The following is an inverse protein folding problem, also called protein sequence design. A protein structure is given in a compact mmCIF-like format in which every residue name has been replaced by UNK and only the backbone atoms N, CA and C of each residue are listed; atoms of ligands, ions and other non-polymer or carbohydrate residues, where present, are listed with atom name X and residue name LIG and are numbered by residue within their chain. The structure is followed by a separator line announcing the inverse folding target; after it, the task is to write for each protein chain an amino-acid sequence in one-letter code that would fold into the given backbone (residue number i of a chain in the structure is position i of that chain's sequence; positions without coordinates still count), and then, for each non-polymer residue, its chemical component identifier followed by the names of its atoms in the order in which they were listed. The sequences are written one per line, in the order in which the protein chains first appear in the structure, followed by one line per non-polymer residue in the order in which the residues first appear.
data_IF_322954102422
#
_entry.id   IF_322954102422
#
_cell.length_a   1.000
_cell.length_b   1.000
_cell.length_c   1.000
_cell.angle_alpha   90.00
_cell.angle_beta   90.00
_cell.angle_gamma   90.00
#
_symmetry.space_group_name_H-M   'P 1'
#
loop_
_entity.id
_entity.type
_entity.pdbx_description
1 polymer ?
#
# COMPACT_ATOMS: atom_id res chain seq x y z
N UNK A 1 23.90 -18.26 -31.05
CA UNK A 1 22.94 -19.28 -31.58
C UNK A 1 23.76 -20.33 -32.22
N UNK A 2 23.15 -21.41 -31.63
CA UNK A 2 23.16 -22.58 -31.40
C UNK A 2 22.34 -23.29 -31.23
N UNK A 3 22.10 -23.63 -32.82
CA UNK A 3 20.42 -24.09 -32.90
C UNK A 3 20.44 -25.65 -32.85
N UNK A 4 19.11 -25.93 -31.83
CA UNK A 4 18.38 -26.91 -31.48
C UNK A 4 19.49 -28.40 -30.66
N UNK A 5 20.53 -27.91 -29.93
CA UNK A 5 21.19 -28.97 -29.43
C UNK A 5 21.19 -28.20 -27.62
N UNK A 6 19.77 -29.20 -26.76
CA UNK A 6 19.85 -28.99 -25.36
C UNK A 6 21.49 -29.40 -24.45
N UNK A 7 22.02 -28.13 -24.20
CA UNK A 7 23.10 -28.24 -23.32
C UNK A 7 22.45 -28.67 -21.60
N UNK A 8 23.34 -29.75 -21.72
CA UNK A 8 22.74 -30.01 -20.02
C UNK A 8 24.14 -29.45 -19.27
N UNK A 9 24.34 -28.25 -18.69
CA UNK A 9 24.70 -27.47 -17.03
C UNK A 9 24.95 -28.16 -16.22
N UNK A 10 25.31 -29.01 -15.64
CA UNK A 10 25.98 -29.59 -14.04
C UNK A 10 25.59 -28.56 -13.21
N UNK A 11 24.90 -28.31 -11.87
CA UNK A 11 24.40 -27.60 -11.07
C UNK A 11 25.76 -27.91 -10.06
N UNK A 12 26.43 -26.50 -9.00
CA UNK A 12 27.17 -27.01 -8.04
C UNK A 12 26.30 -27.15 -6.60
N UNK A 13 26.37 -27.76 -5.63
CA UNK A 13 25.51 -27.91 -4.64
C UNK A 13 25.44 -26.37 -4.05
N UNK A 14 25.15 -25.49 -4.20
CA UNK A 14 25.03 -23.73 -3.78
C UNK A 14 23.65 -23.80 -5.19
N UNK A 15 23.71 -24.12 -5.80
CA UNK A 15 22.91 -23.64 -7.37
C UNK A 15 21.68 -24.81 -6.53
N UNK A 16 22.37 -26.19 -7.08
CA UNK A 16 21.14 -27.08 -6.61
C UNK A 16 20.54 -27.02 -5.33
N UNK A 17 20.89 -26.63 -4.51
CA UNK A 17 19.78 -26.11 -3.54
C UNK A 17 18.96 -24.88 -3.61
N UNK A 18 19.64 -23.77 -3.85
CA UNK A 18 19.13 -22.78 -4.25
C UNK A 18 17.68 -22.62 -5.02
N UNK A 19 17.95 -24.33 -6.84
CA UNK A 19 16.79 -24.55 -7.11
C UNK A 19 15.72 -25.37 -6.55
N UNK A 20 16.13 -25.99 -5.61
CA UNK A 20 15.08 -27.48 -4.55
C UNK A 20 14.50 -26.39 -4.06
N UNK A 21 14.53 -24.95 -3.50
CA UNK A 21 14.14 -24.20 -2.73
C UNK A 21 13.09 -23.12 -3.50
N UNK A 22 13.41 -22.64 -4.77
CA UNK A 22 12.94 -21.55 -5.80
C UNK A 22 11.91 -22.96 -6.68
N UNK A 23 11.61 -24.09 -6.18
CA UNK A 23 10.33 -25.16 -6.73
C UNK A 23 9.46 -25.09 -5.81
N UNK A 24 10.12 -25.64 -4.68
CA UNK A 24 9.52 -25.26 -3.29
C UNK A 24 8.28 -23.79 -3.28
N UNK A 25 9.02 -22.82 -3.38
CA UNK A 25 8.27 -21.52 -2.84
C UNK A 25 7.36 -21.29 -4.18
N UNK A 26 7.72 -21.91 -5.85
CA UNK A 26 6.92 -22.07 -6.68
C UNK A 26 5.51 -22.91 -6.36
N UNK A 27 5.77 -23.78 -6.25
CA UNK A 27 4.95 -24.84 -5.82
C UNK A 27 3.91 -24.65 -4.62
N UNK A 28 4.17 -23.84 -3.77
CA UNK A 28 3.40 -23.34 -2.63
C UNK A 28 2.41 -22.19 -3.10
N UNK A 29 3.20 -21.40 -3.55
CA UNK A 29 2.94 -20.02 -4.17
C UNK A 29 1.67 -20.05 -5.34
N UNK A 30 1.77 -21.27 -6.35
CA UNK A 30 1.29 -21.86 -7.47
C UNK A 30 -0.29 -22.30 -6.48
N UNK A 31 -0.04 -23.41 -5.74
CA UNK A 31 -1.03 -23.90 -4.38
C UNK A 31 -2.14 -22.52 -3.88
N UNK A 32 -1.18 -21.53 -3.59
CA UNK A 32 -1.89 -20.35 -2.70
C UNK A 32 -3.04 -19.64 -3.56
N UNK A 33 -2.52 -19.16 -4.63
CA UNK A 33 -3.40 -18.62 -5.94
C UNK A 33 -4.67 -19.89 -6.29
N UNK A 34 -3.96 -20.78 -6.39
CA UNK A 34 -5.09 -21.93 -6.70
C UNK A 34 -6.25 -22.02 -5.63
N UNK A 35 -5.81 -21.99 -4.50
CA UNK A 35 -6.84 -21.63 -3.01
C UNK A 35 -7.72 -20.41 -3.06
N UNK A 36 -6.95 -19.31 -2.91
CA UNK A 36 -7.82 -17.79 -3.90
C UNK A 36 -8.72 -18.02 -4.69
N UNK A 37 -8.35 -18.47 -5.97
CA UNK A 37 -8.92 -18.58 -7.07
C UNK A 37 -10.04 -19.34 -6.76
N UNK A 38 -10.21 -20.26 -6.43
CA UNK A 38 -11.31 -21.50 -5.39
C UNK A 38 -12.16 -21.14 -4.65
N UNK A 39 -11.77 -20.51 -3.55
CA UNK A 39 -12.26 -19.58 -2.72
C UNK A 39 -13.61 -18.30 -3.43
N UNK A 40 -12.51 -17.77 -4.24
CA UNK A 40 -13.11 -16.36 -4.92
C UNK A 40 -14.65 -17.16 -5.74
N UNK A 41 -14.16 -18.23 -6.42
CA UNK A 41 -15.66 -19.14 -6.99
C UNK A 41 -16.30 -19.58 -6.58
N UNK A 42 -16.31 -19.94 -4.99
CA UNK A 42 -17.18 -20.17 -4.49
C UNK A 42 -18.03 -18.96 -3.60
N UNK A 43 -17.31 -17.94 -3.43
CA UNK A 43 -18.07 -16.79 -2.72
C UNK A 43 -18.45 -15.90 -3.08
N UNK A 44 -17.96 -15.77 -4.47
CA UNK A 44 -18.40 -14.31 -5.53
C UNK A 44 -19.90 -14.81 -6.36
N UNK A 45 -21.07 -14.53 -5.68
CA UNK A 45 -22.11 -14.27 -6.10
C UNK A 45 -22.45 -13.77 -7.90
N UNK A 46 -23.59 -14.33 -8.06
CA UNK A 46 -24.46 -14.08 -9.46
C UNK A 46 -24.08 -12.81 -9.58
N UNK A 47 -23.03 -12.92 -11.08
CA UNK A 47 -23.16 -11.56 -12.36
C UNK A 47 -24.55 -10.57 -12.33
N UNK A 48 -24.07 -9.69 -10.83
CA UNK A 48 -24.89 -8.04 -10.77
C UNK A 48 -24.02 -7.24 -10.20
N UNK A 49 -23.88 -6.25 -10.98
CA UNK A 49 -22.65 -5.19 -10.21
C UNK A 49 -23.39 -4.32 -8.82
N UNK A 50 -23.29 -5.08 -7.51
CA UNK A 50 -23.71 -4.93 -6.16
C UNK A 50 -24.40 -3.51 -6.31
N UNK A 51 -25.04 -2.79 -5.45
CA UNK A 51 -25.36 -1.40 -5.65
C UNK A 51 -24.99 -0.63 -4.21
N UNK A 52 -23.88 -1.70 -3.37
CA UNK A 52 -23.31 -1.02 -2.49
C UNK A 52 -21.86 -2.38 -2.48
N UNK A 53 -20.71 -2.14 -1.53
CA UNK A 53 -19.71 -3.12 -1.61
C UNK A 53 -18.95 -2.65 -0.56
N UNK A 54 -19.04 -3.01 0.55
CA UNK A 54 -18.00 -3.22 1.64
C UNK A 54 -16.52 -3.81 1.50
N UNK A 55 -15.43 -2.99 1.03
CA UNK A 55 -14.07 -3.44 1.23
C UNK A 55 -13.62 -3.67 2.68
N UNK A 56 -12.70 -4.67 3.01
CA UNK A 56 -12.18 -4.70 4.51
C UNK A 56 -10.42 -4.90 3.79
N UNK A 57 -9.65 -3.93 4.20
CA UNK A 57 -8.64 -4.21 3.94
C UNK A 57 -7.50 -4.55 5.11
N UNK A 58 -6.90 -6.03 5.47
CA UNK A 58 -6.28 -6.92 6.39
C UNK A 58 -4.89 -6.81 5.56
N UNK A 59 -3.43 -6.37 6.31
CA UNK A 59 -2.24 -6.02 5.90
C UNK A 59 -1.40 -6.08 6.86
N UNK A 60 -0.09 -6.71 6.52
CA UNK A 60 0.77 -6.70 7.82
C UNK A 60 0.92 -5.17 8.09
N UNK A 61 1.18 -5.10 9.39
CA UNK A 61 1.75 -3.85 9.93
C UNK A 61 3.03 -3.62 9.49
N UNK A 62 3.64 -2.44 10.09
CA UNK A 62 5.37 -1.91 10.28
C UNK A 62 5.95 -3.19 11.25
N UNK A 63 7.02 -3.32 10.22
CA UNK A 63 7.90 -4.52 11.03
C UNK A 63 9.01 -3.78 11.39
N UNK A 64 10.10 -3.97 12.21
CA UNK A 64 11.05 -3.98 12.26
C UNK A 64 11.73 -4.94 13.74
N UNK A 65 12.62 -6.07 12.48
CA UNK A 65 13.16 -6.86 13.65
C UNK A 65 14.76 -6.80 13.79
N UNK A 66 15.57 -7.21 14.11
CA UNK A 66 16.91 -7.22 14.38
C UNK A 66 17.51 -7.44 12.97
N UNK A 67 17.54 -8.02 12.25
CA UNK A 67 17.44 -8.15 11.26
C UNK A 67 16.63 -8.09 10.18
N UNK A 68 16.25 -6.67 9.22
CA UNK A 68 15.27 -6.92 7.76
C UNK A 68 16.21 -7.18 6.58
N UNK A 69 15.21 -7.55 5.85
CA UNK A 69 15.40 -7.86 4.55
C UNK A 69 14.62 -7.13 3.27
N UNK A 70 14.01 -7.74 2.48
CA UNK A 70 13.71 -7.46 0.75
C UNK A 70 12.19 -7.80 1.57
N UNK A 71 11.44 -8.19 1.76
CA UNK A 71 10.35 -8.87 2.54
C UNK A 71 9.94 -7.51 3.44
N UNK A 72 10.64 -7.07 4.58
CA UNK A 72 10.42 -6.03 5.57
C UNK A 72 10.54 -4.81 4.88
N UNK A 73 11.48 -4.81 3.82
CA UNK A 73 10.99 -3.46 3.15
C UNK A 73 9.76 -3.45 2.05
N UNK A 74 9.81 -4.51 1.54
CA UNK A 74 7.89 -4.59 0.93
C UNK A 74 6.84 -4.07 1.80
N UNK A 75 6.86 -4.63 2.70
CA UNK A 75 6.30 -4.41 3.87
C UNK A 75 6.21 -2.98 4.39
N UNK A 76 7.21 -2.23 4.49
CA UNK A 76 7.35 -1.47 4.91
C UNK A 76 6.95 -0.15 4.47
N UNK A 77 7.30 0.10 3.07
CA UNK A 77 6.87 0.78 1.84
C UNK A 77 5.51 0.54 1.46
N UNK A 78 4.81 -0.78 1.75
CA UNK A 78 3.11 -1.06 1.33
C UNK A 78 2.44 -0.09 2.79
N UNK A 79 2.91 -0.02 4.04
CA UNK A 79 2.67 0.77 5.55
C UNK A 79 3.04 2.24 5.00
N UNK A 80 3.96 2.73 4.59
CA UNK A 80 4.11 4.23 3.92
C UNK A 80 3.38 4.88 3.15
N UNK A 81 3.02 3.82 2.14
CA UNK A 81 1.47 4.34 1.09
C UNK A 81 0.46 4.58 1.69
N UNK A 82 -0.32 3.72 2.86
CA UNK A 82 -1.30 3.54 3.40
C UNK A 82 -1.02 5.03 4.26
N UNK A 83 -0.23 4.84 5.07
CA UNK A 83 -0.09 5.97 6.14
C UNK A 83 0.13 7.41 5.31
N UNK A 84 0.18 7.43 3.99
CA UNK A 84 0.15 8.74 3.37
C UNK A 84 -0.87 8.58 3.05
N UNK A 85 -1.56 7.74 2.35
CA UNK A 85 -3.37 7.69 2.21
C UNK A 85 -4.29 7.90 3.25
N UNK A 86 -3.78 7.85 4.47
CA UNK A 86 -4.51 7.43 5.73
C UNK A 86 -4.47 9.69 5.75
N UNK A 87 -3.08 9.56 5.95
CA UNK A 87 -2.65 11.35 5.82
C UNK A 87 -3.50 12.45 5.10
N UNK A 88 -3.39 11.85 3.67
CA UNK A 88 -4.30 12.86 2.43
C UNK A 88 -5.41 12.49 2.64
N UNK A 89 -6.20 11.89 3.21
CA UNK A 89 -7.81 11.60 3.57
C UNK A 89 -8.22 12.49 4.38
N UNK A 90 -7.43 12.02 6.03
CA UNK A 90 -8.12 12.48 7.28
C UNK A 90 -7.20 14.67 6.76
N UNK A 91 -6.43 14.75 6.26
CA UNK A 91 -6.03 16.22 6.50
C UNK A 91 -6.34 16.89 5.33
N UNK A 92 -5.73 16.32 4.36
CA UNK A 92 -5.88 17.41 2.90
C UNK A 92 -7.09 17.55 2.45
N UNK A 93 -7.89 16.30 2.33
CA UNK A 93 -9.05 16.20 1.56
C UNK A 93 -10.51 17.02 2.54
N UNK A 94 -9.92 16.78 3.87
CA UNK A 94 -10.62 17.72 5.00
C UNK A 94 -10.68 18.89 4.94
N UNK A 95 -9.25 19.80 4.93
CA UNK A 95 -9.32 20.54 4.64
C UNK A 95 -9.40 21.58 3.18
N UNK A 96 -9.55 20.55 2.07
CA UNK A 96 -10.04 21.00 0.84
C UNK A 96 -11.60 21.19 0.51
N UNK A 97 -12.23 20.14 1.31
CA UNK A 97 -13.77 20.77 1.41
C UNK A 97 -14.28 21.82 2.22
N UNK A 98 -13.52 22.26 3.30
CA UNK A 98 -13.76 23.54 4.01
C UNK A 98 -13.43 24.58 3.56
N UNK A 99 -12.20 24.83 2.66
CA UNK A 99 -12.18 26.06 1.64
C UNK A 99 -12.79 25.81 0.42
N UNK A 100 -13.56 24.74 0.08
CA UNK A 100 -14.76 24.68 -1.03
C UNK A 100 -16.26 25.12 -0.17
N UNK A 101 -16.06 24.49 0.73
CA UNK A 101 -17.53 25.15 1.53
C UNK A 101 -17.35 26.60 1.95
N UNK A 102 -16.20 27.17 2.06
CA UNK A 102 -16.12 28.63 2.80
C UNK A 102 -15.88 28.65 4.14
N UNK A 103 -16.19 27.79 4.58
CA UNK A 103 -15.74 27.24 6.40
C UNK A 103 -14.59 28.35 6.61
N UNK A 104 -14.68 29.08 7.57
CA UNK A 104 -13.59 29.78 8.47
C UNK A 104 -12.95 28.45 9.89
N UNK A 105 -11.82 28.03 8.73
CA UNK A 105 -10.80 26.78 9.61
C UNK A 105 -9.44 27.30 9.20
N UNK A 106 -8.70 26.74 10.84
CA UNK A 106 -6.99 27.20 10.56
C UNK A 106 -6.66 25.38 10.27
N UNK A 107 -5.89 26.23 9.32
CA UNK A 107 -4.79 25.16 8.49
C UNK A 107 -4.24 24.37 9.74
N UNK A 108 -4.65 22.75 9.93
CA UNK A 108 -3.73 21.81 10.53
C UNK A 108 -2.36 21.87 9.92
N UNK A 109 -1.19 21.96 10.61
CA UNK A 109 0.20 21.02 9.64
C UNK A 109 0.12 19.55 10.09
N UNK A 110 0.52 18.76 8.93
CA UNK A 110 0.86 17.31 9.55
C UNK A 110 1.73 16.61 8.90
N UNK A 111 2.54 15.45 9.22
CA UNK A 111 3.90 15.44 8.86
C UNK A 111 3.62 14.65 7.60
N UNK A 112 3.94 15.06 6.57
CA UNK A 112 4.07 14.45 5.48
C UNK A 112 5.00 13.14 5.10
N UNK A 113 5.22 11.95 4.60
CA UNK A 113 5.55 11.01 4.07
C UNK A 113 5.76 10.60 2.97
N UNK A 114 5.32 11.57 1.76
CA UNK A 114 5.52 11.88 0.67
C UNK A 114 7.20 11.59 0.27
N UNK A 115 8.10 12.37 0.69
CA UNK A 115 9.66 12.35 1.08
C UNK A 115 10.29 10.84 0.70
N UNK A 116 9.57 9.80 1.91
CA UNK A 116 10.21 8.84 2.23
C UNK A 116 9.37 8.12 1.47
N UNK A 117 8.25 8.09 0.92
CA UNK A 117 7.83 7.18 -0.60
C UNK A 117 8.63 7.69 -1.72
N UNK A 118 9.06 8.78 -1.99
CA UNK A 118 9.88 9.38 -3.39
C UNK A 118 11.14 8.65 -3.28
N UNK A 119 12.27 8.73 -1.83
CA UNK A 119 13.09 7.52 -1.79
C UNK A 119 13.16 6.30 -2.33
N UNK A 120 11.33 5.55 -1.61
CA UNK A 120 11.99 4.34 -2.28
C UNK A 120 11.59 3.82 -3.43
N UNK A 121 10.24 5.11 -4.34
CA UNK A 121 9.71 4.65 -5.46
C UNK A 121 9.74 5.75 -6.91
N UNK A 122 10.43 6.49 -6.33
CA UNK A 122 10.54 7.62 -7.64
C UNK A 122 10.97 7.15 -8.75
N UNK A 123 11.03 7.12 -9.90
CA UNK A 123 11.54 7.55 -10.70
C UNK A 123 12.68 8.35 -11.34
N UNK A 124 13.87 8.05 -11.99
CA UNK A 124 14.37 6.87 -11.87
C UNK A 124 14.87 5.95 -10.79
N UNK A 125 15.43 6.64 -10.18
CA UNK A 125 16.48 6.44 -9.05
C UNK A 125 16.61 5.72 -7.35
N UNK A 126 14.65 5.46 -7.69
CA UNK A 126 14.08 5.26 -6.27
C UNK A 126 14.60 4.30 -5.73
N UNK A 127 14.69 3.82 -4.57
CA UNK A 127 15.37 2.21 -4.56
C UNK A 127 14.89 1.01 -4.70
N UNK A 128 13.39 0.72 -4.79
CA UNK A 128 12.93 0.06 -5.77
C UNK A 128 13.05 -0.07 -7.18
N UNK A 129 13.64 1.16 -8.19
CA UNK A 129 13.74 1.21 -9.44
C UNK A 129 15.24 0.69 -9.33
N UNK A 130 16.10 1.46 -8.60
CA UNK A 130 17.36 0.84 -8.51
C UNK A 130 17.69 -0.83 -7.98
N UNK A 131 16.59 -1.17 -8.02
CA UNK A 131 17.14 -3.00 -7.51
C UNK A 131 16.18 -3.37 -8.60
N UNK A 132 15.51 -2.93 -9.30
CA UNK A 132 14.99 -3.79 -10.48
C UNK A 132 15.57 -3.62 -11.76
N UNK A 133 16.30 -2.57 -11.56
CA UNK A 133 17.73 -2.37 -12.56
C UNK A 133 18.64 -3.24 -12.04
N UNK A 134 19.16 -3.22 -11.02
CA UNK A 134 20.16 -4.58 -10.83
C UNK A 134 19.68 -5.91 -10.97
N UNK A 135 18.60 -5.68 -10.89
CA UNK A 135 17.76 -7.73 -10.74
C UNK A 135 17.70 -8.12 -12.34
N UNK A 136 17.96 -7.17 -12.98
CA UNK A 136 18.19 -7.34 -14.82
C UNK A 136 19.10 -7.13 -15.00
N UNK A 137 20.32 -7.27 -14.25
CA UNK A 137 21.68 -7.01 -14.84
C UNK A 137 22.16 -8.14 -14.66
N UNK A 138 22.93 -8.87 -15.57
CA UNK A 138 23.60 -10.05 -15.41
C UNK A 138 24.91 -10.38 -14.55
N UNK A 139 25.53 -9.67 -14.30
CA UNK A 139 26.79 -9.42 -13.59
C UNK A 139 26.39 -7.99 -12.45
N UNK A 140 25.53 -7.81 -12.42
CA UNK A 140 25.33 -7.08 -10.64
C UNK A 140 25.28 -8.16 -9.08
N UNK A 141 25.52 -7.72 -8.65
CA UNK A 141 25.82 -8.20 -6.80
C UNK A 141 24.74 -7.21 -6.02
N UNK A 142 24.78 -7.80 -4.70
CA UNK A 142 23.65 -7.54 -3.98
C UNK A 142 24.49 -5.65 -3.33
N UNK A 143 25.84 -6.03 -3.68
CA UNK A 143 27.03 -5.41 -3.02
C UNK A 143 26.92 -3.78 -4.24
N UNK A 144 26.89 -4.63 -5.88
CA UNK A 144 26.63 -2.92 -6.98
C UNK A 144 25.70 -2.38 -6.45
N UNK A 145 24.58 -3.43 -6.18
CA UNK A 145 23.25 -2.62 -6.01
C UNK A 145 23.29 -1.82 -4.55
N UNK A 146 24.29 -2.10 -3.45
CA UNK A 146 24.02 -1.38 -2.36
C UNK A 146 25.15 0.16 -2.52
N UNK A 147 25.69 -0.20 -3.37
CA UNK A 147 26.91 0.79 -3.92
C UNK A 147 26.23 1.85 -4.94
N UNK A 148 25.08 1.74 -5.70
CA UNK A 148 24.29 2.33 -6.28
C UNK A 148 23.40 3.31 -5.38
N UNK A 149 22.80 2.53 -4.37
CA UNK A 149 21.95 3.12 -3.36
C UNK A 149 22.45 4.51 -3.00
N UNK A 150 24.10 3.92 -2.05
CA UNK A 150 24.62 4.76 -1.52
C UNK A 150 24.90 6.34 -2.49
N UNK A 151 25.64 6.22 -3.71
CA UNK A 151 25.63 6.87 -4.58
C UNK A 151 24.52 7.40 -4.85
N UNK A 152 23.37 7.52 -5.38
CA UNK A 152 22.34 8.30 -5.18
C UNK A 152 21.61 8.80 -4.28
N UNK A 153 22.32 8.10 -2.79
CA UNK A 153 20.82 8.88 -1.97
C UNK A 153 21.85 9.24 -0.64
N UNK A 154 23.29 8.86 0.01
CA UNK A 154 23.94 8.80 0.65
C UNK A 154 24.03 10.32 0.97
N UNK A 155 23.43 11.94 0.27
CA UNK A 155 23.16 12.96 0.64
C UNK A 155 21.38 13.19 1.13
N UNK A 156 20.63 12.13 1.31
CA UNK A 156 19.01 12.55 1.63
C UNK A 156 19.15 11.86 3.00
N UNK A 157 18.45 12.94 3.92
CA UNK A 157 18.38 13.02 5.02
C UNK A 157 17.33 11.87 5.55
N UNK A 158 16.85 11.05 4.76
CA UNK A 158 15.96 9.75 5.12
C UNK A 158 16.78 8.35 5.03
N UNK A 159 17.86 9.26 4.70
CA UNK A 159 18.71 7.78 3.88
C UNK A 159 19.78 7.60 4.48
N UNK A 160 19.81 6.78 5.64
CA UNK A 160 21.40 6.22 6.35
C UNK A 160 22.17 5.11 5.82
N UNK A 161 23.38 5.45 5.80
CA UNK A 161 24.61 5.01 5.60
C UNK A 161 25.34 4.27 6.37
N UNK A 162 25.63 2.90 6.70
CA UNK A 162 26.46 2.33 7.73
C UNK A 162 27.26 3.08 8.07
N UNK A 163 27.65 3.15 9.71
CA UNK A 163 29.55 3.68 9.98
C UNK A 163 30.69 2.86 9.35
N UNK A 164 30.11 1.72 9.46
CA UNK A 164 30.93 0.22 9.36
C UNK A 164 30.83 -0.27 8.19
N UNK A 165 32.14 -1.07 7.94
CA UNK A 165 31.49 -1.95 6.04
C UNK A 165 30.49 -3.03 5.80
N UNK A 166 29.45 -2.51 6.84
CA UNK A 166 28.30 -3.63 6.66
C UNK A 166 27.70 -3.41 5.36
N UNK A 167 26.63 -4.25 4.94
CA UNK A 167 25.90 -4.61 3.95
C UNK A 167 24.87 -4.16 3.73
N UNK A 168 24.59 -3.08 4.66
CA UNK A 168 23.21 -2.86 4.84
C UNK A 168 23.21 -0.95 4.49
N UNK A 169 21.65 -0.72 4.11
CA UNK A 169 21.13 0.54 4.24
C UNK A 169 19.89 1.06 5.23
N UNK A 170 20.00 2.16 5.89
CA UNK A 170 18.86 2.61 6.90
C UNK A 170 17.72 3.01 6.12
N UNK A 171 16.33 2.99 6.42
CA UNK A 171 15.47 4.16 5.76
C UNK A 171 14.95 4.91 7.00
N UNK A 172 14.47 6.14 7.21
CA UNK A 172 13.91 7.33 8.08
C UNK A 172 12.63 6.88 7.68
N UNK A 173 11.75 5.73 8.43
CA UNK A 173 10.19 5.63 7.63
C UNK A 173 9.51 6.55 8.88
N UNK A 174 7.98 6.65 8.66
CA UNK A 174 7.19 7.45 9.78
C UNK A 174 7.15 6.96 11.27
N UNK A 175 7.86 5.47 10.99
CA UNK A 175 7.49 4.94 12.72
C UNK A 175 9.13 4.47 12.75
N UNK A 176 9.97 5.20 12.42
CA UNK A 176 11.53 5.30 12.94
C UNK A 176 12.13 5.07 11.81
N UNK A 177 13.68 4.66 12.24
CA UNK A 177 14.96 4.01 11.37
C UNK A 177 14.64 2.74 11.49
N UNK A 178 14.93 1.86 10.04
CA UNK A 178 14.84 0.50 9.70
C UNK A 178 16.35 0.56 9.12
N UNK A 179 17.03 -0.33 9.33
CA UNK A 179 17.85 -1.18 8.46
C UNK A 179 17.68 -2.74 8.23
N UNK A 180 17.80 -1.69 6.62
CA UNK A 180 17.97 -3.62 5.80
C UNK A 180 19.57 -3.69 5.52
N UNK A 181 19.69 -5.42 5.59
CA UNK A 181 20.86 -6.04 5.19
C UNK A 181 20.29 -5.99 3.71
N UNK A 182 21.43 -5.92 2.88
CA UNK A 182 21.28 -6.47 1.07
C UNK A 182 21.06 -7.84 0.85
N UNK A 183 21.73 -8.75 1.78
CA UNK A 183 21.73 -9.74 1.30
C UNK A 183 20.89 -10.88 0.79
N UNK A 184 21.01 -11.08 -0.36
CA UNK A 184 19.57 -11.95 -1.29
C UNK A 184 18.84 -11.07 -1.82
N UNK A 185 18.83 -9.87 -1.82
CA UNK A 185 17.73 -8.69 -2.42
C UNK A 185 18.09 -9.17 -4.18
N UNK A 186 18.46 -9.28 -4.61
CA UNK A 186 19.14 -9.33 -6.25
C UNK A 186 17.68 -10.78 -6.56
N UNK A 187 18.12 -11.29 -5.93
CA UNK A 187 17.75 -12.97 -5.99
C UNK A 187 16.18 -13.03 -5.79
N UNK A 188 15.80 -12.75 -4.44
CA UNK A 188 14.58 -12.31 -3.89
C UNK A 188 13.37 -11.61 -5.00
N UNK A 189 14.48 -10.98 -5.16
CA UNK A 189 13.19 -9.85 -6.60
C UNK A 189 13.30 -10.58 -8.21
N UNK A 190 14.44 -11.25 -8.20
CA UNK A 190 14.41 -11.66 -9.76
C UNK A 190 12.87 -12.75 -9.61
N UNK A 191 13.13 -13.71 -8.52
CA UNK A 191 12.24 -14.84 -8.30
C UNK A 191 11.64 -15.46 -9.64
N UNK A 192 12.68 -16.04 -10.46
CA UNK A 192 12.43 -16.81 -12.11
C UNK A 192 12.83 -17.94 -11.41
N UNK A 193 11.46 -18.98 -11.73
CA UNK A 193 11.65 -20.57 -11.48
C UNK A 193 12.36 -21.17 -13.12
N UNK A 194 13.03 -21.70 -13.04
CA UNK A 194 13.62 -22.06 -14.65
C UNK A 194 12.60 -22.75 -15.31
N UNK A 195 12.25 -22.54 -16.90
CA UNK A 195 11.60 -22.77 -18.10
C UNK A 195 11.72 -24.09 -17.82
N UNK A 196 12.87 -24.86 -17.51
CA UNK A 196 13.08 -26.50 -17.67
C UNK A 196 12.04 -27.04 -16.44
N UNK A 197 11.79 -26.64 -15.03
CA UNK A 197 11.05 -27.07 -13.97
C UNK A 197 9.77 -26.62 -14.18
N UNK A 198 9.16 -25.54 -15.06
CA UNK A 198 8.42 -25.09 -15.06
C UNK A 198 7.35 -26.35 -16.24
N UNK A 199 8.34 -26.31 -17.21
CA UNK A 199 7.73 -27.67 -18.28
C UNK A 199 7.83 -28.97 -17.61
N UNK A 200 8.44 -29.15 -16.55
CA UNK A 200 8.72 -30.18 -15.62
C UNK A 200 7.03 -30.62 -14.84
N UNK A 201 6.64 -29.66 -14.48
CA UNK A 201 5.87 -29.45 -13.20
C UNK A 201 4.74 -29.34 -14.31
N UNK A 202 4.42 -29.17 -15.59
CA UNK A 202 3.30 -29.11 -15.98
C UNK A 202 2.70 -30.74 -17.01
N UNK A 203 4.26 -31.00 -16.96
CA UNK A 203 4.17 -32.77 -17.01
C UNK A 203 3.63 -33.23 -15.69
N UNK A 204 3.15 -33.53 -14.75
CA UNK A 204 3.09 -33.80 -13.69
C UNK A 204 2.21 -34.47 -14.19
N UNK A 205 2.13 -35.90 -13.35
CA UNK A 205 1.03 -37.23 -13.48
C UNK A 205 -0.47 -36.23 -12.43
N UNK A 206 -0.30 -35.63 -11.41
CA UNK A 206 -1.56 -35.11 -10.62
C UNK A 206 -1.76 -34.05 -11.33
N UNK A 207 -2.69 -34.13 -11.75
CA UNK A 207 -3.54 -33.03 -12.64
C UNK A 207 -3.57 -31.58 -11.77
N UNK A 208 -4.13 -31.75 -10.19
CA UNK A 208 -3.36 -30.23 -10.16
C UNK A 208 -2.73 -29.58 -10.16
N UNK A 209 -1.27 -30.44 -10.22
CA UNK A 209 0.41 -29.20 -10.19
C UNK A 209 0.00 -29.18 -11.78
N UNK A 210 -0.12 -30.08 -12.77
CA UNK A 210 -0.55 -30.17 -14.24
C UNK A 210 -1.02 -28.01 -14.23
N UNK A 211 -2.06 -28.27 -13.77
CA UNK A 211 -3.14 -27.30 -14.03
C UNK A 211 -3.13 -25.73 -13.27
N UNK A 212 -1.76 -26.07 -12.03
CA UNK A 212 -1.77 -24.95 -11.95
C UNK A 212 -0.18 -24.66 -12.55
N UNK A 213 0.51 -25.02 -12.92
CA UNK A 213 1.63 -24.27 -13.56
C UNK A 213 1.29 -24.01 -14.81
N UNK A 214 1.02 -25.10 -15.98
CA UNK A 214 -0.25 -24.33 -16.42
C UNK A 214 -1.08 -22.98 -16.59
N UNK A 215 -1.59 -22.62 -15.80
CA UNK A 215 -2.24 -21.22 -15.22
C UNK A 215 -0.79 -20.50 -14.84
N UNK A 216 0.33 -20.57 -14.22
CA UNK A 216 1.64 -20.34 -14.33
C UNK A 216 2.21 -19.85 -15.80
N UNK A 217 2.53 -20.82 -16.86
CA UNK A 217 2.80 -19.62 -18.24
C UNK A 217 1.91 -19.47 -18.56
N UNK A 218 0.56 -19.57 -18.58
CA UNK A 218 -0.31 -18.47 -19.24
C UNK A 218 -0.07 -16.79 -19.14
N UNK A 219 -0.45 -16.69 -17.48
CA UNK A 219 -0.11 -15.55 -17.20
C UNK A 219 0.84 -14.90 -17.28
N UNK A 220 2.05 -15.30 -17.25
CA UNK A 220 3.16 -14.99 -17.93
C UNK A 220 3.46 -14.80 -19.17
N UNK A 221 2.92 -15.15 -20.13
CA UNK A 221 2.81 -15.20 -21.44
C UNK A 221 1.84 -13.66 -21.47
N UNK A 222 0.78 -13.67 -21.28
CA UNK A 222 0.07 -12.33 -21.37
C UNK A 222 0.07 -11.33 -21.23
N UNK A 223 1.26 -11.13 -20.18
CA UNK A 223 1.66 -9.49 -19.73
C UNK A 223 3.04 -9.29 -20.68
N UNK A 224 3.73 -10.40 -21.56
CA UNK A 224 4.84 -9.95 -22.86
C UNK A 224 3.94 -8.84 -24.02
N UNK A 225 2.76 -8.79 -24.15
CA UNK A 225 2.14 -8.89 -25.09
C UNK A 225 1.57 -7.04 -24.96
N UNK A 226 1.50 -7.28 -23.67
CA UNK A 226 0.97 -5.24 -23.48
C UNK A 226 2.01 -4.15 -23.68
N UNK A 227 2.35 -3.91 -25.18
CA UNK A 227 3.05 -3.05 -25.93
C UNK A 227 2.07 -1.80 -25.69
N UNK A 228 1.76 -0.69 -25.21
CA UNK A 228 0.93 0.26 -25.71
C UNK A 228 1.87 0.80 -27.04
N UNK A 229 1.01 0.93 -27.72
CA UNK A 229 0.96 1.31 -29.07
C UNK A 229 1.85 2.94 -29.21
N UNK A 230 3.31 3.54 -28.81
CA UNK A 230 3.86 4.26 -29.08
C UNK A 230 5.34 3.95 -29.86
N UNK A 231 5.19 4.64 -30.83
CA UNK A 231 5.82 4.17 -32.24
C UNK A 231 7.42 4.52 -31.88
N UNK A 232 8.21 4.05 -30.78
CA UNK A 232 9.97 3.70 -31.04
C UNK A 232 10.17 1.79 -30.39
N UNK A 233 10.63 1.63 -31.69
CA UNK A 233 11.40 0.48 -31.70
C UNK A 233 12.71 0.66 -30.75
N UNK A 234 12.23 0.29 -29.28
CA UNK A 234 13.33 -0.39 -28.74
C UNK A 234 14.04 -1.60 -28.66
N UNK A 235 15.23 -2.33 -29.25
CA UNK A 235 15.39 -2.96 -29.37
C UNK A 235 16.45 -4.02 -27.80
N UNK A 236 15.50 -3.11 -26.92
CA UNK A 236 16.02 -3.69 -25.31
C UNK A 236 14.65 -5.07 -24.98
N UNK A 237 15.26 -6.03 -25.10
CA UNK A 237 14.92 -7.26 -24.13
C UNK A 237 13.94 -6.82 -23.60
N UNK A 238 12.07 -7.13 -23.47
CA UNK A 238 11.60 -6.82 -22.49
C UNK A 238 12.04 -7.31 -20.95
N UNK A 239 12.35 -6.27 -20.20
CA UNK A 239 12.70 -6.95 -18.59
C UNK A 239 11.56 -7.14 -17.73
N UNK A 240 12.09 -8.75 -17.67
CA UNK A 240 11.34 -9.69 -16.72
C UNK A 240 10.45 -8.85 -15.56
N UNK A 241 9.84 -8.90 -15.58
CA UNK A 241 8.76 -8.23 -14.63
C UNK A 241 9.24 -8.93 -13.02
N UNK A 242 9.72 -8.23 -11.91
CA UNK A 242 10.33 -8.91 -10.83
C UNK A 242 9.23 -8.00 -9.67
N UNK A 243 9.68 -9.31 -8.50
CA UNK A 243 8.89 -8.88 -7.42
C UNK A 243 8.23 -7.31 -7.23
N UNK A 244 9.59 -6.18 -6.93
CA UNK A 244 9.19 -4.98 -6.34
C UNK A 244 8.54 -4.62 -7.15
N UNK A 245 8.72 -4.63 -8.63
CA UNK A 245 7.65 -4.11 -9.47
C UNK A 245 5.88 -4.47 -9.46
N UNK A 246 5.93 -5.81 -9.56
CA UNK A 246 4.98 -6.31 -9.53
C UNK A 246 3.66 -6.14 -8.45
N UNK A 247 4.57 -6.03 -6.63
CA UNK A 247 4.16 -5.49 -6.02
C UNK A 247 3.98 -3.70 -5.47
N UNK A 248 4.07 -3.07 -6.41
CA UNK A 248 4.31 -1.92 -6.39
C UNK A 248 3.54 -1.14 -7.42
N UNK A 249 3.39 -2.07 -8.62
CA UNK A 249 1.64 -1.45 -9.33
C UNK A 249 0.54 -2.03 -8.55
N UNK A 250 0.62 -3.05 -8.01
CA UNK A 250 -0.33 -3.85 -7.08
C UNK A 250 -0.78 -2.99 -6.04
N UNK A 251 0.03 -2.37 -5.59
CA UNK A 251 0.39 -1.21 -4.48
C UNK A 251 -0.65 -0.32 -4.61
N UNK A 252 -0.27 0.68 -6.01
CA UNK A 252 -1.17 1.53 -6.98
C UNK A 252 -2.28 1.28 -7.30
N UNK A 253 -2.78 0.01 -7.61
CA UNK A 253 -4.07 -0.01 -8.07
C UNK A 253 -4.85 -0.70 -6.60
N UNK A 254 -4.06 -0.82 -6.00
CA UNK A 254 -5.52 -0.84 -4.54
C UNK A 254 -5.30 0.53 -3.80
N UNK A 255 -4.35 1.63 -3.77
CA UNK A 255 -4.51 2.94 -3.87
C UNK A 255 -5.51 3.47 -4.33
N UNK A 256 -5.58 3.24 -5.77
CA UNK A 256 -6.64 3.77 -6.91
C UNK A 256 -8.08 3.31 -6.57
N UNK A 257 -7.92 1.91 -6.30
CA UNK A 257 -9.28 1.45 -5.49
C UNK A 257 -9.75 1.35 -4.41
N UNK A 258 -9.14 2.71 -3.75
CA UNK A 258 -9.83 2.79 -1.82
C UNK A 258 -9.67 3.94 -2.27
N UNK A 259 -9.46 5.03 -3.33
CA UNK A 259 -9.45 6.30 -3.56
C UNK A 259 -10.75 6.28 -4.05
N UNK A 260 -11.55 5.46 -4.41
CA UNK A 260 -13.10 5.70 -5.10
C UNK A 260 -14.26 5.28 -3.65
N UNK A 261 -13.64 4.76 -2.56
CA UNK A 261 -14.38 4.51 -1.49
C UNK A 261 -14.63 5.64 -0.46
N UNK A 262 -15.65 5.27 0.15
CA UNK A 262 -15.70 6.16 1.28
C UNK A 262 -14.58 5.21 2.92
N UNK A 263 -13.67 5.68 2.88
CA UNK A 263 -13.01 4.92 4.16
C UNK A 263 -13.55 4.98 6.04
N UNK A 264 -13.27 3.92 6.25
CA UNK A 264 -13.31 4.01 7.67
C UNK A 264 -11.94 3.29 7.95
N UNK A 265 -11.16 3.84 9.22
CA UNK A 265 -10.09 3.77 10.33
C UNK A 265 -9.74 3.15 11.47
N UNK A 266 -9.19 1.72 11.18
CA UNK A 266 -9.35 1.29 12.47
C UNK A 266 -7.62 1.21 12.76
N UNK A 267 -7.30 0.97 14.36
CA UNK A 267 -5.63 1.44 14.51
C UNK A 267 -5.58 0.69 15.31
N UNK A 268 -5.20 -0.42 15.05
CA UNK A 268 -4.69 -1.54 16.59
C UNK A 268 -3.43 -0.99 17.10
N UNK A 269 -3.66 -1.23 18.57
CA UNK A 269 -2.27 -0.77 19.40
C UNK A 269 -2.10 -1.91 19.93
N UNK A 270 -0.38 -2.35 19.84
CA UNK A 270 0.32 -3.42 20.53
C UNK A 270 0.44 -2.99 22.05
N UNK A 271 -0.40 -3.67 22.61
CA UNK A 271 -0.20 -3.89 24.32
C UNK A 271 1.07 -4.23 24.97
N UNK A 272 2.28 -4.62 24.45
CA UNK A 272 3.29 -4.95 23.98
C UNK A 272 4.22 -5.86 23.64
N UNK A 273 5.50 -6.33 23.91
CA UNK A 273 6.01 -7.21 22.64
C UNK A 273 6.25 -8.67 22.96
N UNK A 274 5.60 -8.76 23.97
CA UNK A 274 5.96 -10.42 24.78
C UNK A 274 4.62 -10.76 24.37
N UNK A 275 3.85 -10.73 23.99
CA UNK A 275 2.23 -11.29 23.33
C UNK A 275 1.45 -11.37 24.84
N UNK A 276 1.94 -10.90 26.30
CA UNK A 276 1.27 -11.34 27.09
C UNK A 276 0.11 -10.82 27.53
N UNK A 277 -0.96 -11.49 27.81
CA UNK A 277 -2.71 -10.54 28.05
C UNK A 277 -2.32 -10.02 29.18
N UNK A 278 -3.25 -8.62 29.56
CA UNK A 278 -3.28 -7.77 30.58
C UNK A 278 -2.02 -6.65 31.13
N UNK A 279 -1.02 -6.77 29.69
CA UNK A 279 0.20 -6.20 30.37
C UNK A 279 0.17 -4.76 29.32
N UNK A 280 0.35 -3.80 30.24
CA UNK A 280 0.32 -2.50 29.24
C UNK A 280 1.86 -1.44 29.21
N UNK A 281 2.54 -2.16 28.22
CA UNK A 281 3.87 -1.43 27.86
C UNK A 281 3.92 -0.12 28.08
N UNK A 282 3.68 1.01 28.76
CA UNK A 282 3.68 2.70 28.61
C UNK A 282 4.55 3.00 27.39
N UNK A 283 5.70 2.65 26.92
CA UNK A 283 6.88 3.13 26.01
C UNK A 283 6.39 2.63 24.84
N UNK A 284 5.88 1.45 24.78
CA UNK A 284 5.31 0.92 23.16
C UNK A 284 4.11 1.14 22.96
N UNK A 285 3.15 1.99 23.51
CA UNK A 285 1.58 2.30 23.37
C UNK A 285 2.30 3.63 22.85
N UNK A 286 2.84 4.46 23.66
CA UNK A 286 3.40 5.61 23.27
C UNK A 286 4.22 6.01 22.11
N UNK A 287 4.48 5.37 21.68
CA UNK A 287 5.56 5.22 20.26
C UNK A 287 4.89 5.31 19.33
N UNK A 288 3.98 3.93 19.25
CA UNK A 288 2.98 3.31 18.32
C UNK A 288 2.42 4.75 17.67
N UNK A 289 1.01 5.45 19.08
CA UNK A 289 0.05 6.39 18.83
C UNK A 289 1.48 7.89 18.48
N UNK A 290 2.51 8.49 18.90
CA UNK A 290 2.93 9.10 18.04
C UNK A 290 3.11 9.20 16.54
N UNK A 291 3.43 7.36 16.21
CA UNK A 291 3.96 7.34 14.48
C UNK A 291 2.93 7.36 13.81
N UNK A 292 1.97 6.47 14.96
CA UNK A 292 0.70 6.81 13.63
C UNK A 292 -0.48 7.93 13.47
N UNK A 293 0.36 8.94 14.11
CA UNK A 293 -0.24 10.21 13.86
C UNK A 293 -1.78 10.50 14.19
N UNK A 294 -1.84 9.88 15.29
CA UNK A 294 -3.50 9.07 16.38
C UNK A 294 -3.80 10.81 17.20
N UNK A 295 -2.72 11.16 17.65
CA UNK A 295 -2.73 12.54 18.66
C UNK A 295 -3.19 14.05 17.73
N UNK A 296 -2.73 14.08 16.79
CA UNK A 296 -2.93 15.14 15.72
C UNK A 296 -4.38 14.61 14.85
N UNK A 297 -4.73 13.38 14.30
CA UNK A 297 -6.05 13.06 14.19
C UNK A 297 -7.12 13.08 15.26
N UNK A 298 -6.93 12.62 16.38
CA UNK A 298 -7.61 13.33 17.39
C UNK A 298 -8.05 14.91 17.38
N UNK A 299 -6.99 15.61 17.14
CA UNK A 299 -7.12 17.12 17.36
C UNK A 299 -7.65 17.86 16.09
N UNK A 300 -7.46 17.15 14.94
CA UNK A 300 -8.42 17.56 13.86
C UNK A 300 -10.05 17.33 13.82
N UNK A 301 -10.14 15.82 14.65
CA UNK A 301 -11.89 15.37 14.32
C UNK A 301 -12.41 16.27 15.69
N UNK A 302 -11.61 17.08 16.78
CA UNK A 302 -12.07 17.69 17.85
C UNK A 302 -12.54 19.00 17.56
N UNK A 303 -11.05 19.57 16.70
CA UNK A 303 -11.32 20.59 15.97
C UNK A 303 -12.03 20.96 14.93
N UNK A 304 -12.73 20.57 14.21
CA UNK A 304 -12.87 20.14 12.61
C UNK A 304 -13.95 19.57 13.05
N UNK A 305 -15.32 19.13 11.59
CA UNK A 305 -17.00 19.30 11.62
C UNK A 305 -16.70 17.59 10.84
N UNK A 306 -16.96 16.67 11.31
CA UNK A 306 -16.87 15.23 10.72
C UNK A 306 -18.33 15.14 10.07
N UNK A 307 -19.41 15.56 10.19
CA UNK A 307 -20.52 15.79 10.20
C UNK A 307 -21.46 16.83 8.67
N UNK A 308 -21.29 15.73 7.62
CA UNK A 308 -21.61 17.20 6.35
C UNK A 308 -23.06 16.68 5.97
N UNK A 309 -23.73 17.49 5.91
CA UNK A 309 -25.33 17.24 5.19
C UNK A 309 -25.35 18.39 4.18
N UNK A 310 -26.24 18.12 3.14
CA UNK A 310 -26.29 18.82 2.54
C UNK A 310 -27.79 20.04 2.98
N UNK A 311 -28.06 20.65 2.80
CA UNK A 311 -29.47 21.63 3.39
C UNK A 311 -30.64 20.81 3.27
N UNK A 312 -30.55 20.28 2.24
CA UNK A 312 -31.63 19.52 1.50
C UNK A 312 -32.14 18.66 2.26
N UNK A 313 -30.96 17.43 2.68
CA UNK A 313 -30.94 16.02 3.55
C UNK A 313 -31.23 16.32 4.38
N UNK A 314 -30.70 17.65 5.54
CA UNK A 314 -30.39 18.07 6.53
C UNK A 314 -32.38 19.10 7.17
N UNK A 315 -32.37 19.65 6.00
CA UNK A 315 -34.25 19.69 6.54
C UNK A 315 -35.25 19.31 6.26
N UNK A 316 -35.19 17.49 5.56
CA UNK A 316 -35.62 16.62 5.45
C UNK A 316 -35.93 15.95 6.87
N UNK A 317 -34.76 15.41 6.82
CA UNK A 317 -34.56 14.45 8.68
C UNK A 317 -34.76 15.72 10.01
N UNK A 318 -34.77 16.70 9.72
CA UNK A 318 -34.85 17.53 11.40
C UNK A 318 -35.62 18.30 11.41
N UNK A 319 -36.53 18.82 10.63
CA UNK A 319 -38.23 19.82 10.02
C UNK A 319 -38.22 19.57 11.38
N UNK A 320 -38.85 18.38 11.88
CA UNK A 320 -39.89 18.13 12.71
C UNK A 320 -39.20 18.46 14.49
N UNK A 321 -37.87 19.16 14.81
CA UNK A 321 -37.57 19.59 15.69
C UNK A 321 -37.70 21.18 15.90
N UNK A 322 -38.45 21.57 14.88
CA UNK A 322 -38.92 22.99 15.21
C UNK A 322 -40.49 23.18 14.58
N UNK A 323 -41.07 22.77 14.82
CA UNK A 323 -42.69 22.63 14.56
C UNK A 323 -43.25 24.18 14.53
N UNK A 324 -44.00 24.27 13.67
CA UNK A 324 -44.79 25.50 13.51
C UNK A 324 -43.47 26.96 13.63
N UNK A 325 -42.63 26.43 13.38
CA UNK A 325 -41.82 27.87 13.35
C UNK A 325 -41.23 28.17 11.79
N UNK A 326 -41.42 27.60 11.17
CA UNK A 326 -40.88 27.50 9.60
C UNK A 326 -42.27 27.78 8.61
N UNK A 327 -42.21 28.59 7.93
CA UNK A 327 -43.20 28.27 7.00
C UNK A 327 -43.40 27.09 6.01
N UNK A 328 -44.32 26.18 5.61
CA UNK A 328 -44.44 25.17 4.49
C UNK A 328 -44.07 26.05 3.30
N UNK A 329 -42.76 25.70 2.24
CA UNK A 329 -41.97 26.51 1.76
C UNK A 329 -41.01 26.99 1.76
N UNK A 330 -40.36 27.61 3.08
CA UNK A 330 -39.20 28.04 3.20
C UNK A 330 -38.10 27.36 2.84
N UNK A 331 -37.04 28.23 2.24
CA UNK A 331 -35.73 27.39 1.50
C UNK A 331 -35.19 26.51 2.72
N UNK A 332 -34.28 25.57 2.29
CA UNK A 332 -33.54 24.59 3.26
C UNK A 332 -32.93 24.84 3.90
N UNK A 333 -32.24 26.24 3.81
CA UNK A 333 -31.01 26.62 4.61
C UNK A 333 -31.34 27.40 5.52
N UNK A 334 -32.98 27.98 5.29
CA UNK A 334 -33.44 28.87 6.13
C UNK A 334 -33.67 27.96 7.58
N UNK A 335 -34.36 26.64 7.30
CA UNK A 335 -34.96 25.65 8.13
C UNK A 335 -34.01 24.77 9.31
N UNK A 336 -32.71 25.14 8.34
CA UNK A 336 -31.39 24.39 8.77
C UNK A 336 -30.66 25.19 10.03
N UNK A 337 -30.73 26.17 9.96
CA UNK A 337 -30.43 27.61 10.43
C UNK A 337 -31.14 28.04 11.67
N UNK A 338 -32.55 27.65 11.51
CA UNK A 338 -33.48 27.88 12.54
C UNK A 338 -33.15 26.76 13.75
N UNK A 339 -33.51 25.10 12.69
CA UNK A 339 -33.44 24.19 13.91
C UNK A 339 -31.84 23.76 14.63
N UNK A 340 -30.49 24.45 14.05
CA UNK A 340 -29.23 24.43 14.88
C UNK A 340 -28.82 25.43 16.29
N UNK A 341 -29.62 26.66 15.47
CA UNK A 341 -29.88 27.79 16.23
C UNK A 341 -30.51 27.20 17.41
N UNK A 342 -31.79 26.56 17.61
CA UNK A 342 -32.63 25.95 18.78
C UNK A 342 -32.17 25.06 19.56
N UNK A 343 -31.21 23.90 18.96
CA UNK A 343 -30.95 22.65 19.20
C UNK A 343 -29.13 22.86 19.84
N UNK A 344 -28.53 23.69 18.87
CA UNK A 344 -27.20 23.43 19.42
C UNK A 344 -26.70 24.48 20.01
N UNK A 345 -26.30 24.02 21.30
CA UNK A 345 -25.72 24.88 22.71
C UNK A 345 -24.45 25.74 22.86
N UNK A 346 -23.74 25.12 21.96
CA UNK A 346 -22.33 25.45 21.69
C UNK A 346 -22.02 26.33 20.99
N UNK A 347 -21.02 27.77 21.75
CA UNK A 347 -20.68 28.72 20.11
C UNK A 347 -19.51 27.71 19.50
N UNK A 348 -19.25 28.01 17.97
CA UNK A 348 -18.61 27.54 16.93
C UNK A 348 -18.81 25.44 16.69
N UNK A 349 -19.90 25.12 17.25
CA UNK A 349 -20.45 23.99 16.79
C UNK A 349 -21.05 23.59 15.66
N UNK A 350 -20.85 24.26 15.11
CA UNK A 350 -21.50 24.62 13.39
C UNK A 350 -21.32 25.38 12.64
N UNK A 351 -20.83 25.45 11.14
CA UNK A 351 -20.89 26.47 10.25
C UNK A 351 -21.64 26.28 9.44
N UNK A 352 -22.13 27.25 8.46
CA UNK A 352 -23.29 27.21 7.58
C UNK A 352 -22.31 27.01 5.87
N UNK A 353 -21.87 26.01 5.23
CA UNK A 353 -20.82 26.12 4.26
C UNK A 353 -21.90 26.71 3.06
N UNK A 354 -21.12 26.97 1.32
CA UNK A 354 -21.63 27.13 0.70
C UNK A 354 -22.95 26.46 0.34
N UNK A 355 -23.09 25.17 0.23
CA UNK A 355 -23.88 23.48 0.01
C UNK A 355 -24.34 22.80 1.02
N UNK A 356 -23.72 22.63 1.93
CA UNK A 356 -23.98 22.15 3.16
C UNK A 356 -23.85 22.26 4.70
N UNK A 357 -24.64 22.09 5.33
CA UNK A 357 -24.51 22.25 7.33
C UNK A 357 -22.56 21.40 7.89
N UNK A 358 -22.34 22.05 8.17
CA UNK A 358 -21.15 21.75 8.69
C UNK A 358 -21.03 21.91 10.39
N UNK A 359 -20.93 20.13 11.23
CA UNK A 359 -21.52 19.91 12.25
C UNK A 359 -20.23 19.36 13.06
#
# INVERSE_FOLDING_TARGET
EARNERLLTTLNIDQALDARDAVAKALYSALFRWLVRRTNATISGHRGHPAACISVLDIFGFETFKENSFEQLCINYANEKLQFYFNKHIFKLEQQEYAKEKIEWQNIEYQDNQPVIDLLSRKPVGIIHLLDDESNFPKASDVSFLEKCHYNHALNDLYSRPRMSSTEFGVQHYAGLVWYSVDGFLDKNRDTLRNDVVELLISSKLKLVSDMFLDVRTAGAEKQTLNKSNGRFVTMKPRTPTVAARFHDSLASLTDSMAKCNPWFIRCIKPNTEKAPLKLDMPCVLEQLRYSGMLDTIRIRQLGYPVRLSYGAFAARFRCLVPGQVPRGAPPQEICRVVLQKSVYSPGAFQLGATKNIL
#
